data_IF_524067432287
#
_entry.id   IF_524067432287
#
_cell.length_a   1.000
_cell.length_b   1.000
_cell.length_c   1.000
_cell.angle_alpha   90.00
_cell.angle_beta   90.00
_cell.angle_gamma   90.00
#
_symmetry.space_group_name_H-M   'P 1'
#
loop_
_entity.id
_entity.type
_entity.pdbx_description
1 polymer ?
#
# COMPACT_ATOMS: atom_id res chain seq x y z
N UNK A 1 -45.75 49.53 37.29
CA UNK A 1 -44.78 50.05 36.68
C UNK A 1 -43.93 48.80 36.53
N UNK A 2 -43.95 47.58 36.06
CA UNK A 2 -43.56 46.72 35.99
C UNK A 2 -43.37 45.78 34.83
N UNK A 3 -43.36 46.49 33.72
CA UNK A 3 -43.75 45.45 32.91
C UNK A 3 -42.57 45.88 31.18
N UNK A 4 -41.74 47.19 31.42
CA UNK A 4 -41.41 47.18 30.00
C UNK A 4 -39.80 46.64 30.17
N UNK A 5 -39.28 46.16 31.19
CA UNK A 5 -37.83 45.36 30.87
C UNK A 5 -37.93 44.37 30.11
N UNK A 6 -39.06 43.54 29.60
CA UNK A 6 -38.64 42.19 29.13
C UNK A 6 -38.37 41.96 27.58
N UNK A 7 -38.71 43.05 26.64
CA UNK A 7 -38.78 43.02 25.60
C UNK A 7 -37.21 43.74 24.98
N UNK A 8 -36.39 44.19 25.67
CA UNK A 8 -35.45 45.17 25.44
C UNK A 8 -34.13 43.35 25.68
N UNK A 9 -34.45 42.60 26.46
CA UNK A 9 -33.40 41.70 27.04
C UNK A 9 -33.85 40.58 25.41
N UNK A 10 -34.71 40.49 24.96
CA UNK A 10 -35.11 39.83 23.83
C UNK A 10 -34.50 40.06 22.36
N UNK A 11 -34.88 41.73 22.26
CA UNK A 11 -33.77 41.78 20.96
C UNK A 11 -32.20 41.73 20.76
N UNK A 12 -31.64 42.23 22.28
CA UNK A 12 -30.00 42.02 22.13
C UNK A 12 -29.57 40.96 21.80
N UNK A 13 -30.44 39.35 22.33
CA UNK A 13 -29.92 38.77 22.12
C UNK A 13 -30.38 38.55 20.50
N UNK A 14 -31.36 38.74 19.98
CA UNK A 14 -31.47 38.37 18.51
C UNK A 14 -30.14 39.03 17.90
N UNK A 15 -30.10 40.29 18.11
CA UNK A 15 -29.05 41.20 17.57
C UNK A 15 -27.50 40.18 17.93
N UNK A 16 -27.51 39.68 18.97
CA UNK A 16 -26.16 39.07 18.91
C UNK A 16 -25.38 38.10 18.04
N UNK A 17 -27.20 37.01 17.90
CA UNK A 17 -27.39 35.95 16.37
C UNK A 17 -26.63 36.34 15.55
N UNK A 18 -27.29 37.39 15.01
CA UNK A 18 -27.44 38.18 13.09
C UNK A 18 -25.91 38.05 13.02
N UNK A 19 -25.13 38.76 13.58
CA UNK A 19 -23.78 39.17 13.29
C UNK A 19 -23.09 38.23 13.37
N UNK A 20 -22.62 36.86 13.58
CA UNK A 20 -21.66 35.75 13.42
C UNK A 20 -21.85 35.63 11.80
N UNK A 21 -21.04 36.65 11.57
CA UNK A 21 -20.21 36.43 10.09
C UNK A 21 -19.91 34.80 10.36
N UNK A 22 -20.33 34.07 9.18
CA UNK A 22 -19.37 32.78 9.04
C UNK A 22 -18.25 32.69 8.49
N UNK A 23 -17.01 32.21 9.64
CA UNK A 23 -15.99 32.88 8.94
C UNK A 23 -15.69 31.74 7.95
N UNK A 24 -15.10 32.34 6.95
CA UNK A 24 -14.59 31.52 5.57
C UNK A 24 -13.19 30.80 6.15
N UNK A 25 -13.06 29.78 5.06
CA UNK A 25 -12.07 28.92 5.07
C UNK A 25 -11.24 30.24 4.79
N UNK A 26 -10.92 30.94 4.18
CA UNK A 26 -10.05 32.15 3.67
C UNK A 26 -9.32 33.19 4.47
N UNK A 27 -10.51 32.79 5.37
CA UNK A 27 -9.86 33.68 7.11
C UNK A 27 -8.70 33.03 7.89
N UNK A 28 -8.45 32.03 7.28
CA UNK A 28 -7.35 31.00 8.03
C UNK A 28 -6.33 30.27 7.29
N UNK A 29 -6.86 30.20 5.66
CA UNK A 29 -5.94 29.51 4.55
C UNK A 29 -5.67 30.76 3.53
N UNK A 30 -4.31 30.46 2.98
CA UNK A 30 -3.96 31.21 1.91
C UNK A 30 -5.06 31.24 0.61
N UNK A 31 -5.98 32.07 -0.06
CA UNK A 31 -6.60 31.98 -0.81
C UNK A 31 -6.27 32.24 -2.37
N UNK A 32 -5.86 31.74 -3.20
CA UNK A 32 -5.23 32.53 -4.32
C UNK A 32 -6.49 32.73 -5.52
N UNK A 33 -6.90 33.70 -6.09
CA UNK A 33 -7.79 33.96 -6.85
C UNK A 33 -7.32 34.04 -8.35
N UNK A 34 -8.34 33.91 -8.92
CA UNK A 34 -7.84 33.50 -10.55
C UNK A 34 -9.02 34.32 -11.30
N UNK A 35 -8.61 35.29 -12.12
CA UNK A 35 -9.56 36.24 -12.80
C UNK A 35 -11.18 36.35 -12.25
N UNK A 36 -10.97 36.91 -10.70
CA UNK A 36 -11.85 37.23 -9.74
C UNK A 36 -12.63 36.15 -8.71
N UNK A 37 -12.36 34.76 -9.35
CA UNK A 37 -12.73 33.33 -8.47
C UNK A 37 -11.59 32.64 -7.34
N UNK A 38 -11.97 32.30 -6.51
CA UNK A 38 -10.89 31.29 -5.63
C UNK A 38 -10.41 29.86 -6.41
N UNK A 39 -9.28 29.89 -6.99
CA UNK A 39 -8.82 28.59 -7.88
C UNK A 39 -8.43 27.64 -6.98
N UNK A 40 -7.35 28.51 -5.86
CA UNK A 40 -6.88 27.23 -4.81
C UNK A 40 -7.06 27.70 -3.41
N UNK A 41 -6.85 26.60 -2.74
CA UNK A 41 -7.04 27.20 -1.10
C UNK A 41 -5.67 26.69 -0.73
N UNK A 42 -4.73 26.99 0.12
CA UNK A 42 -3.57 26.25 0.80
C UNK A 42 -3.72 26.66 2.19
N UNK A 43 -3.96 25.75 3.33
CA UNK A 43 -4.40 25.95 4.72
C UNK A 43 -2.20 25.34 4.74
N UNK A 44 -1.65 26.74 5.47
CA UNK A 44 -0.55 26.10 6.59
C UNK A 44 -0.44 26.11 8.01
N UNK A 45 -0.99 25.02 8.50
CA UNK A 45 -1.55 25.12 10.40
C UNK A 45 -0.54 25.56 10.95
N UNK A 46 0.60 26.28 10.95
CA UNK A 46 1.77 27.27 11.62
C UNK A 46 1.11 27.64 12.95
N UNK A 47 -0.14 28.82 12.68
CA UNK A 47 -1.14 29.30 13.81
C UNK A 47 -1.70 27.99 14.24
N UNK A 48 -2.98 27.46 13.33
CA UNK A 48 -3.59 26.53 13.60
C UNK A 48 -3.40 24.79 14.09
N UNK A 49 -3.07 24.68 15.12
CA UNK A 49 -3.01 23.42 15.02
C UNK A 49 -3.87 22.06 14.66
N UNK A 50 -5.16 22.71 14.60
CA UNK A 50 -5.75 21.56 14.50
C UNK A 50 -7.04 22.14 13.22
N UNK A 51 -7.13 21.57 12.24
CA UNK A 51 -7.76 21.95 10.89
C UNK A 51 -9.41 21.16 10.91
N UNK A 52 -10.25 21.77 10.84
CA UNK A 52 -11.78 21.35 10.91
C UNK A 52 -12.56 21.81 9.56
N UNK A 53 -12.39 21.02 8.29
CA UNK A 53 -13.56 21.37 7.07
C UNK A 53 -15.14 20.66 8.03
N UNK A 54 -15.66 21.78 7.64
CA UNK A 54 -17.25 21.34 7.45
C UNK A 54 -17.92 22.74 5.98
N UNK A 55 -18.85 21.74 5.32
CA UNK A 55 -19.56 22.74 4.04
C UNK A 55 -19.46 24.05 4.55
N UNK A 56 -20.21 24.26 5.58
CA UNK A 56 -19.97 25.82 5.84
C UNK A 56 -18.82 26.76 5.69
N UNK A 57 -17.42 26.33 6.05
CA UNK A 57 -16.37 27.00 5.76
C UNK A 57 -15.99 27.21 4.20
N UNK A 58 -16.89 26.20 3.62
CA UNK A 58 -16.99 26.75 1.98
C UNK A 58 -17.73 27.72 1.00
N UNK A 59 -18.28 28.13 1.89
CA UNK A 59 -18.97 29.52 1.72
C UNK A 59 -18.47 30.29 1.04
N UNK A 60 -18.92 31.01 -0.45
CA UNK A 60 -18.16 32.21 -1.62
C UNK A 60 -16.65 31.30 -1.90
N UNK A 61 -16.55 30.21 -1.86
CA UNK A 61 -15.21 29.79 -2.61
C UNK A 61 -15.80 28.35 -3.64
N UNK A 62 -16.39 28.36 -3.51
CA UNK A 62 -17.39 27.63 -5.00
C UNK A 62 -16.62 26.78 -6.02
N UNK A 63 -15.54 28.13 -6.86
CA UNK A 63 -14.87 27.79 -7.84
C UNK A 63 -13.74 27.12 -7.31
N UNK A 64 -13.18 26.63 -6.38
CA UNK A 64 -11.86 25.95 -5.80
C UNK A 64 -11.39 24.50 -6.44
N UNK A 65 -10.63 24.64 -7.23
CA UNK A 65 -10.27 22.93 -7.82
C UNK A 65 -9.39 22.54 -7.16
N UNK A 66 -8.78 23.25 -6.30
CA UNK A 66 -7.79 22.47 -5.53
C UNK A 66 -7.28 23.23 -4.16
N UNK A 67 -7.34 21.76 -3.18
CA UNK A 67 -7.18 22.38 -1.72
C UNK A 67 -5.58 21.44 -1.31
N UNK A 68 -4.94 22.11 -0.77
CA UNK A 68 -3.98 21.71 -0.13
C UNK A 68 -3.47 22.29 1.34
N UNK A 69 -3.60 20.73 2.31
CA UNK A 69 -3.40 20.81 3.23
C UNK A 69 -2.26 20.71 3.79
N UNK A 70 -1.04 21.27 4.66
CA UNK A 70 0.07 21.16 4.72
C UNK A 70 0.76 21.57 6.48
N UNK A 71 1.56 21.12 6.86
CA UNK A 71 1.73 21.40 8.40
C UNK A 71 1.05 21.47 9.97
N UNK A 72 -0.33 20.40 9.68
CA UNK A 72 -1.28 19.96 10.75
C UNK A 72 -0.93 19.19 11.70
N UNK A 73 -1.26 19.85 12.83
CA UNK A 73 -1.59 18.66 13.74
C UNK A 73 -3.06 17.70 13.49
N UNK A 74 -4.03 17.94 13.31
CA UNK A 74 -4.91 17.15 13.10
C UNK A 74 -5.42 18.04 11.45
N UNK A 75 -5.88 16.76 11.50
CA UNK A 75 -7.35 17.64 9.78
C UNK A 75 -8.09 16.63 10.19
N UNK A 76 -9.25 17.10 10.21
CA UNK A 76 -10.65 16.72 9.80
C UNK A 76 -11.47 17.20 9.06
N UNK A 77 -11.75 16.26 8.12
CA UNK A 77 -12.28 16.35 7.55
C UNK A 77 -13.84 15.60 7.25
N UNK A 78 -14.61 16.31 7.69
CA UNK A 78 -16.02 16.51 8.17
C UNK A 78 -16.87 15.72 6.64
N UNK A 79 -18.47 15.34 7.03
CA UNK A 79 -19.33 14.96 6.21
C UNK A 79 -19.47 15.53 5.24
N UNK A 80 -19.74 15.47 4.01
CA UNK A 80 -20.00 16.46 2.61
C UNK A 80 -19.35 17.71 3.01
N UNK A 81 -17.69 17.89 3.57
CA UNK A 81 -17.08 19.01 3.99
C UNK A 81 -17.01 19.61 2.56
N UNK A 82 -16.66 19.06 1.32
CA UNK A 82 -16.23 20.03 -0.14
C UNK A 82 -17.81 19.92 -1.01
N UNK A 83 -19.04 19.56 -0.52
CA UNK A 83 -19.74 19.35 -1.25
C UNK A 83 -20.53 20.71 -1.97
N UNK A 84 -19.90 21.70 -1.34
CA UNK A 84 -20.20 22.77 -2.20
C UNK A 84 -18.99 23.40 -3.30
N UNK A 85 -18.30 22.63 -3.40
CA UNK A 85 -16.78 22.49 -4.34
C UNK A 85 -17.09 21.77 -5.35
N UNK A 86 -18.15 21.89 -6.63
CA UNK A 86 -18.35 21.18 -7.54
C UNK A 86 -16.97 21.25 -8.04
N UNK A 87 -16.56 22.00 -8.40
CA UNK A 87 -14.82 22.09 -9.45
C UNK A 87 -14.35 21.53 -8.48
N UNK A 88 -13.93 21.53 -7.38
CA UNK A 88 -12.81 20.47 -6.99
C UNK A 88 -11.98 19.52 -7.15
N UNK A 89 -10.95 19.85 -7.86
CA UNK A 89 -10.71 17.91 -8.52
C UNK A 89 -9.53 17.47 -7.89
N UNK A 90 -8.23 18.69 -7.17
CA UNK A 90 -7.41 18.01 -6.44
C UNK A 90 -8.09 18.18 -4.74
N UNK A 91 -7.40 16.75 -3.56
CA UNK A 91 -7.16 17.22 -2.43
C UNK A 91 -6.24 16.81 -2.24
N UNK A 92 -5.24 17.53 -1.29
CA UNK A 92 -3.49 17.16 -1.17
C UNK A 92 -3.45 17.36 0.16
N UNK A 93 -3.08 16.49 0.86
CA UNK A 93 -2.78 16.47 2.47
C UNK A 93 -1.65 16.13 2.85
N UNK A 94 -0.66 16.99 3.53
CA UNK A 94 1.14 16.80 3.72
C UNK A 94 1.97 16.84 4.73
N UNK A 95 2.37 16.11 5.37
CA UNK A 95 3.30 16.34 6.89
C UNK A 95 2.39 16.67 7.82
N UNK A 96 1.36 16.10 8.41
CA UNK A 96 0.00 16.08 9.00
C UNK A 96 0.38 15.20 10.45
N UNK A 97 0.10 14.75 11.39
CA UNK A 97 0.17 14.20 12.61
C UNK A 97 -1.33 12.92 12.26
N UNK A 98 -2.54 13.85 12.29
CA UNK A 98 -3.77 12.83 12.51
C UNK A 98 -4.62 13.34 11.55
N UNK A 99 -5.24 12.66 10.69
CA UNK A 99 -6.25 12.95 9.37
C UNK A 99 -7.76 12.24 9.57
N UNK A 100 -8.57 12.24 9.65
CA UNK A 100 -9.60 11.91 9.78
C UNK A 100 -10.49 12.32 8.30
N UNK A 101 -10.87 10.96 7.80
CA UNK A 101 -11.86 11.26 6.51
C UNK A 101 -13.07 10.31 6.77
N UNK A 102 -13.94 11.45 7.10
CA UNK A 102 -15.58 10.84 6.56
C UNK A 102 -16.09 10.54 5.28
N UNK A 103 -17.06 9.95 5.68
CA UNK A 103 -18.33 9.88 4.06
C UNK A 103 -18.27 11.17 3.48
N UNK A 104 -18.63 10.65 2.34
CA UNK A 104 -19.44 11.94 1.08
C UNK A 104 -18.19 13.21 0.94
N UNK A 105 -17.39 13.06 1.55
CA UNK A 105 -16.64 14.77 1.13
C UNK A 105 -15.80 14.79 -0.05
N UNK A 106 -15.59 13.51 -0.94
CA UNK A 106 -14.99 13.22 -2.20
C UNK A 106 -15.74 12.95 -3.42
N UNK A 107 -17.09 13.40 -3.54
CA UNK A 107 -18.00 12.97 -4.37
C UNK A 107 -17.31 13.70 -5.68
N UNK A 108 -16.89 14.70 -5.62
CA UNK A 108 -16.72 15.57 -7.30
C UNK A 108 -14.72 15.23 -6.83
N UNK A 109 -14.27 14.72 -6.33
CA UNK A 109 -12.85 15.00 -6.09
C UNK A 109 -12.26 13.52 -7.15
N UNK A 110 -11.16 14.29 -8.42
CA UNK A 110 -10.37 13.20 -9.22
C UNK A 110 -9.35 12.76 -8.82
N UNK A 111 -8.55 13.31 -7.59
CA UNK A 111 -7.29 13.02 -7.15
C UNK A 111 -7.32 13.42 -5.70
N UNK A 112 -6.74 12.38 -4.98
CA UNK A 112 -6.61 12.38 -3.51
C UNK A 112 -5.12 12.03 -3.39
N UNK A 113 -4.34 13.06 -2.99
CA UNK A 113 -2.94 12.97 -2.67
C UNK A 113 -2.61 12.98 -0.91
N UNK A 114 -2.34 11.53 -0.54
CA UNK A 114 -2.08 11.88 1.04
C UNK A 114 -0.08 11.82 1.18
N UNK A 115 0.24 12.33 1.93
CA UNK A 115 1.77 11.93 1.87
C UNK A 115 2.22 13.16 3.33
N UNK A 116 3.37 12.00 3.89
CA UNK A 116 3.91 11.88 5.12
C UNK A 116 2.93 12.10 6.15
N UNK A 117 1.56 11.52 6.24
CA UNK A 117 0.81 11.42 7.73
C UNK A 117 0.67 10.43 8.12
N UNK A 118 1.40 11.01 9.80
CA UNK A 118 1.56 9.54 10.56
C UNK A 118 0.56 8.87 11.24
N UNK A 119 -0.90 9.30 11.08
CA UNK A 119 -1.94 8.71 11.25
C UNK A 119 -3.31 8.60 10.60
N UNK A 120 -3.63 8.04 9.59
CA UNK A 120 -5.12 8.12 8.62
C UNK A 120 -5.85 7.29 9.52
N UNK A 121 -7.08 7.93 9.24
CA UNK A 121 -8.72 7.19 10.17
C UNK A 121 -9.51 7.45 9.53
N UNK A 122 -9.86 6.39 8.12
CA UNK A 122 -11.18 6.30 7.19
C UNK A 122 -11.90 6.29 8.39
N UNK A 123 -13.56 7.30 7.86
CA UNK A 123 -15.15 6.53 8.35
C UNK A 123 -14.92 5.12 7.40
N UNK A 124 -16.14 4.54 7.75
CA UNK A 124 -16.57 3.73 6.82
C UNK A 124 -17.46 4.36 6.00
N UNK A 125 -17.70 3.78 4.70
CA UNK A 125 -17.83 4.57 3.49
C UNK A 125 -16.83 6.22 3.28
N UNK A 126 -16.06 6.40 3.67
CA UNK A 126 -14.62 7.13 3.10
C UNK A 126 -14.73 7.70 1.95
N UNK A 127 -14.30 6.80 0.94
CA UNK A 127 -14.93 7.24 -0.20
C UNK A 127 -16.02 6.92 -1.25
N UNK A 128 -16.92 6.53 -0.62
CA UNK A 128 -18.37 5.84 -1.33
C UNK A 128 -18.69 7.23 -1.66
N UNK A 129 -18.96 6.52 -3.15
CA UNK A 129 -19.53 7.68 -4.40
C UNK A 129 -18.92 8.60 -4.61
N UNK A 130 -17.41 8.76 -4.49
CA UNK A 130 -15.86 9.16 -5.31
C UNK A 130 -16.19 8.71 -6.56
N UNK A 131 -17.17 8.49 -7.39
CA UNK A 131 -16.92 7.46 -9.05
C UNK A 131 -16.40 8.99 -9.81
N UNK A 132 -16.02 10.17 -9.19
CA UNK A 132 -15.00 10.62 -10.43
C UNK A 132 -13.63 10.65 -10.16
N UNK A 133 -13.10 9.74 -8.75
CA UNK A 133 -11.54 10.13 -8.23
C UNK A 133 -10.92 8.66 -9.40
N UNK A 134 -9.82 9.58 -10.12
CA UNK A 134 -9.26 8.73 -10.87
C UNK A 134 -7.82 9.01 -10.37
N UNK A 135 -7.00 9.39 -9.05
CA UNK A 135 -5.79 8.80 -8.63
C UNK A 135 -6.38 8.79 -7.16
N UNK A 136 -5.52 7.87 -6.34
CA UNK A 136 -5.49 7.89 -4.86
C UNK A 136 -3.91 7.07 -4.87
N UNK A 137 -3.19 8.04 -4.09
CA UNK A 137 -1.91 8.23 -3.85
C UNK A 137 -1.73 8.12 -2.45
N UNK A 138 -1.36 7.49 -1.47
CA UNK A 138 -1.21 7.21 -0.45
C UNK A 138 0.24 7.06 0.19
N UNK A 139 1.23 7.83 0.42
CA UNK A 139 3.00 7.82 0.56
C UNK A 139 3.44 8.08 2.22
N UNK A 140 4.39 7.53 2.61
CA UNK A 140 4.87 7.71 3.56
C UNK A 140 4.16 7.48 5.01
N UNK A 141 2.84 7.00 4.89
CA UNK A 141 1.84 7.17 6.17
C UNK A 141 1.34 5.56 6.68
N UNK A 142 0.36 6.11 8.23
CA UNK A 142 0.13 4.76 8.77
C UNK A 142 -1.42 4.68 8.57
N UNK A 143 -1.89 3.81 8.20
CA UNK A 143 -3.59 3.88 8.04
C UNK A 143 -3.68 2.73 9.34
N UNK A 144 -4.63 3.66 10.43
CA UNK A 144 -4.44 2.46 11.79
C UNK A 144 -5.52 1.31 11.26
N UNK A 145 -6.81 1.77 10.29
CA UNK A 145 -8.02 0.60 10.11
C UNK A 145 -8.38 1.12 8.58
N UNK A 146 -8.41 0.38 7.58
CA UNK A 146 -9.68 0.40 6.93
C UNK A 146 -10.82 -0.62 7.49
N UNK A 147 -11.92 0.53 7.41
CA UNK A 147 -13.31 -0.03 7.85
C UNK A 147 -14.25 -0.66 6.65
N UNK A 148 -14.96 -1.02 6.68
CA UNK A 148 -16.08 -2.10 6.16
C UNK A 148 -16.31 -0.67 4.72
N UNK A 149 -16.61 -0.87 3.55
CA UNK A 149 -16.31 0.25 2.68
C UNK A 149 -16.05 1.19 2.69
N UNK A 150 -14.64 1.39 3.13
CA UNK A 150 -13.72 2.63 3.03
C UNK A 150 -13.29 3.03 1.60
N UNK A 151 -12.63 2.03 1.11
CA UNK A 151 -12.38 2.05 -0.47
C UNK A 151 -13.01 1.16 -1.44
N UNK A 152 -14.57 1.58 -1.60
CA UNK A 152 -14.90 0.44 -1.93
C UNK A 152 -16.01 1.51 -3.93
N UNK A 153 -16.08 -0.13 -4.56
CA UNK A 153 -17.37 1.10 -5.62
C UNK A 153 -16.60 2.61 -6.06
N UNK A 154 -15.14 2.53 -6.07
CA UNK A 154 -14.07 2.97 -6.99
C UNK A 154 -14.05 2.63 -8.72
N UNK A 155 -14.99 3.40 -9.02
CA UNK A 155 -14.92 2.37 -10.87
C UNK A 155 -14.20 3.55 -11.53
N UNK A 156 -13.65 3.28 -12.59
CA UNK A 156 -12.73 4.68 -13.17
C UNK A 156 -11.74 5.01 -12.95
N UNK A 157 -10.65 4.50 -11.69
CA UNK A 157 -9.88 4.58 -11.35
C UNK A 157 -8.65 4.19 -12.25
N UNK A 158 -7.54 5.44 -12.49
CA UNK A 158 -6.57 5.58 -13.07
C UNK A 158 -5.18 4.38 -12.70
N UNK A 159 -5.63 5.54 -11.60
CA UNK A 159 -4.13 5.05 -10.42
C UNK A 159 -4.32 4.41 -9.13
N UNK A 160 -4.70 3.50 -8.12
CA UNK A 160 -4.16 3.61 -6.58
C UNK A 160 -2.65 3.19 -6.62
N UNK A 161 -2.24 3.68 -5.79
CA UNK A 161 -0.75 3.52 -4.97
C UNK A 161 -0.89 3.89 -3.43
N UNK A 162 -0.04 2.79 -2.80
CA UNK A 162 0.40 2.71 -1.69
C UNK A 162 1.83 2.73 -1.65
N UNK A 163 2.59 3.54 -0.77
CA UNK A 163 3.92 3.56 -0.89
C UNK A 163 4.46 4.14 0.55
N UNK A 164 5.38 2.89 0.85
CA UNK A 164 5.60 2.86 2.63
C UNK A 164 4.50 3.12 2.99
N UNK A 165 3.63 2.50 3.26
CA UNK A 165 2.44 2.63 4.14
C UNK A 165 2.67 1.78 4.93
N UNK A 166 1.77 1.73 6.42
CA UNK A 166 1.52 0.47 7.61
C UNK A 166 0.29 0.80 7.51
N UNK A 167 -0.22 -0.29 7.97
CA UNK A 167 -2.25 -0.77 7.85
C UNK A 167 -2.60 -1.37 8.71
N UNK A 168 -2.94 -1.11 9.73
CA UNK A 168 -3.08 -1.78 11.07
C UNK A 168 -3.92 -2.99 10.53
N UNK A 169 -5.30 -3.08 10.34
CA UNK A 169 -6.27 -3.60 9.84
C UNK A 169 -7.36 -3.07 9.09
N UNK A 170 -7.30 -4.55 8.31
CA UNK A 170 -8.52 -4.52 7.03
C UNK A 170 -9.56 -4.97 7.45
N UNK A 171 -11.01 -4.25 7.10
CA UNK A 171 -11.77 -5.11 7.65
C UNK A 171 -12.60 -6.13 6.39
N UNK A 172 -13.24 -6.44 6.65
CA UNK A 172 -14.32 -7.38 5.22
C UNK A 172 -14.92 -6.43 4.27
N UNK A 173 -14.57 -6.45 3.58
CA UNK A 173 -14.87 -5.18 2.08
C UNK A 173 -14.61 -4.25 2.14
N UNK A 174 -13.53 -3.66 2.72
CA UNK A 174 -12.80 -2.60 3.11
C UNK A 174 -12.39 -2.07 1.91
N UNK A 175 -11.48 -2.71 1.21
CA UNK A 175 -11.28 -2.19 -0.28
C UNK A 175 -11.99 -3.24 -1.24
N UNK A 176 -12.95 -2.49 -2.46
CA UNK A 176 -12.94 -3.19 -4.04
C UNK A 176 -13.09 -1.84 -4.88
N UNK A 177 -11.48 -1.79 -5.64
CA UNK A 177 -11.43 -1.09 -6.29
C UNK A 177 -11.21 -1.65 -7.54
N UNK A 178 -11.88 -1.18 -8.77
CA UNK A 178 -11.53 -1.49 -10.26
C UNK A 178 -10.16 -0.19 -10.76
N UNK A 179 -9.22 -0.14 -11.33
CA UNK A 179 -8.10 0.44 -11.86
C UNK A 179 -7.20 -0.04 -12.89
N UNK A 180 -7.14 0.69 -13.46
CA UNK A 180 -5.81 0.74 -14.86
C UNK A 180 -4.63 0.06 -14.23
N UNK A 181 -3.88 0.52 -12.82
CA UNK A 181 -3.13 0.36 -12.25
C UNK A 181 -2.75 0.33 -10.76
N UNK A 182 -2.70 -0.99 -10.06
CA UNK A 182 -2.34 -0.74 -8.81
C UNK A 182 -1.25 -0.96 -8.23
N UNK A 183 -0.52 -0.15 -7.38
CA UNK A 183 0.67 -0.43 -6.55
C UNK A 183 0.77 -0.31 -5.70
N UNK A 184 1.37 -1.36 -4.65
CA UNK A 184 1.59 -1.82 -3.45
C UNK A 184 3.19 -1.95 -3.34
N UNK A 185 4.36 -1.00 -2.78
CA UNK A 185 5.14 -1.09 -2.14
C UNK A 185 5.60 -0.12 -1.20
N UNK A 186 6.40 -1.18 -0.10
CA UNK A 186 7.10 -1.54 1.09
C UNK A 186 5.47 -1.02 1.95
N UNK A 187 4.89 -2.04 1.48
CA UNK A 187 3.24 -2.06 2.55
C UNK A 187 2.99 -2.83 3.46
N UNK A 188 2.64 -2.46 5.00
CA UNK A 188 2.97 -3.44 5.93
C UNK A 188 1.77 -3.80 6.39
N UNK A 189 1.21 -4.76 6.34
CA UNK A 189 -0.56 -4.96 6.83
C UNK A 189 -0.26 -5.92 7.77
N UNK A 190 -0.98 -5.41 9.11
CA UNK A 190 -0.71 -6.44 10.06
C UNK A 190 -1.97 -7.38 10.06
N UNK A 191 -3.24 -7.00 9.65
CA UNK A 191 -4.05 -8.22 9.56
C UNK A 191 -5.18 -7.78 8.28
N UNK A 192 -5.83 -9.01 7.84
CA UNK A 192 -6.83 -8.83 6.98
C UNK A 192 -7.92 -9.55 7.03
N UNK A 193 -8.95 -9.15 6.85
CA UNK A 193 -10.21 -10.07 7.05
C UNK A 193 -10.38 -11.06 5.62
N UNK A 194 -11.37 -11.74 6.02
CA UNK A 194 -12.04 -12.44 4.48
C UNK A 194 -12.23 -11.21 3.83
N UNK A 195 -12.27 -11.37 2.58
CA UNK A 195 -12.54 -10.47 1.41
C UNK A 195 -12.67 -9.11 1.50
N UNK A 196 -11.62 -9.15 2.42
CA UNK A 196 -10.91 -7.59 3.14
C UNK A 196 -10.42 -7.18 1.27
N UNK A 197 -9.35 -7.30 0.66
CA UNK A 197 -8.77 -6.64 -0.82
C UNK A 197 -9.12 -7.39 -1.94
N UNK A 198 -10.85 -6.46 -2.44
CA UNK A 198 -10.54 -7.11 -4.24
C UNK A 198 -10.46 -6.08 -4.70
N UNK A 199 -9.59 -6.37 -5.89
CA UNK A 199 -8.22 -5.59 -6.61
C UNK A 199 -8.86 -5.83 -8.04
N UNK A 200 -9.33 -4.67 -8.80
CA UNK A 200 -9.57 -5.33 -10.18
C UNK A 200 -8.85 -4.22 -11.03
N UNK A 201 -7.82 -4.36 -12.17
CA UNK A 201 -7.23 -3.67 -12.66
C UNK A 201 -6.43 -4.91 -13.90
N UNK A 202 -5.72 -3.63 -14.64
CA UNK A 202 -4.94 -3.86 -15.88
C UNK A 202 -3.57 -4.64 -15.38
N UNK A 203 -3.13 -4.00 -14.56
CA UNK A 203 -2.00 -4.21 -14.34
C UNK A 203 -1.71 -4.14 -12.21
N UNK A 204 -1.48 -4.95 -11.37
CA UNK A 204 -1.27 -5.25 -10.09
C UNK A 204 0.09 -5.88 -10.08
N UNK A 205 0.88 -4.68 -9.23
CA UNK A 205 2.07 -4.65 -8.49
C UNK A 205 2.10 -4.51 -7.12
N UNK A 206 2.72 -5.39 -6.19
CA UNK A 206 2.94 -5.76 -4.88
C UNK A 206 4.62 -5.97 -4.50
N UNK A 207 4.66 -5.16 -4.21
CA UNK A 207 6.48 -5.45 -3.94
C UNK A 207 6.84 -5.13 -2.84
N UNK A 208 8.10 -5.76 -2.04
CA UNK A 208 8.64 -5.48 -0.70
C UNK A 208 7.79 -5.56 0.51
N UNK A 209 6.80 -5.95 0.27
CA UNK A 209 5.43 -5.94 1.07
C UNK A 209 5.43 -7.25 2.27
N UNK A 210 5.03 -7.21 3.37
CA UNK A 210 4.67 -7.66 4.43
C UNK A 210 3.05 -7.43 4.92
N UNK A 211 2.48 -9.03 4.57
CA UNK A 211 1.66 -9.76 5.22
C UNK A 211 1.24 -10.27 6.10
N UNK A 212 1.46 -9.65 7.57
CA UNK A 212 1.18 -10.84 8.61
C UNK A 212 0.14 -11.64 8.96
N UNK A 213 -0.67 -11.62 8.92
CA UNK A 213 -2.09 -12.37 9.72
C UNK A 213 -3.34 -11.86 8.54
N UNK A 214 -3.15 -12.53 7.16
CA UNK A 214 -4.22 -12.36 6.21
C UNK A 214 -5.04 -13.77 6.31
N UNK A 215 -6.63 -13.53 6.09
CA UNK A 215 -7.51 -14.24 6.73
C UNK A 215 -7.68 -15.26 4.98
N UNK A 216 -8.42 -16.60 5.40
CA UNK A 216 -7.97 -17.25 4.33
C UNK A 216 -9.49 -16.43 3.62
N UNK A 217 -9.05 -16.43 2.12
CA UNK A 217 -9.78 -15.50 1.35
C UNK A 217 -9.88 -13.90 1.30
N UNK A 218 -8.80 -13.54 2.15
CA UNK A 218 -8.76 -12.23 2.14
C UNK A 218 -8.43 -11.15 1.06
N UNK A 219 -7.51 -12.02 0.43
CA UNK A 219 -6.85 -10.88 -1.27
C UNK A 219 -7.54 -11.72 -2.47
N UNK A 220 -8.66 -11.54 -3.11
CA UNK A 220 -8.99 -11.66 -4.48
C UNK A 220 -8.69 -10.58 -5.55
N UNK A 221 -7.86 -10.60 -6.52
CA UNK A 221 -7.01 -10.20 -7.48
C UNK A 221 -7.43 -11.05 -8.54
N UNK A 222 -8.24 -9.75 -9.55
CA UNK A 222 -8.40 -10.06 -11.03
C UNK A 222 -7.91 -8.89 -11.83
N UNK A 223 -6.92 -9.50 -13.07
CA UNK A 223 -6.06 -8.68 -13.86
C UNK A 223 -6.35 -8.95 -14.89
N UNK A 224 -6.14 -7.83 -15.85
CA UNK A 224 -6.26 -8.02 -17.31
C UNK A 224 -4.76 -8.33 -18.51
N UNK A 225 -3.91 -8.21 -17.71
CA UNK A 225 -2.49 -8.06 -17.82
C UNK A 225 -1.29 -8.93 -17.45
N UNK A 226 -1.58 -8.68 -16.04
CA UNK A 226 -0.41 -8.88 -15.69
C UNK A 226 -0.77 -8.78 -13.48
N UNK A 227 -0.25 -9.34 -13.02
CA UNK A 227 -0.38 -9.72 -11.46
C UNK A 227 1.32 -9.72 -10.85
N UNK A 228 2.18 -9.28 -10.71
CA UNK A 228 3.25 -9.38 -9.63
C UNK A 228 3.68 -9.03 -8.73
N UNK A 229 3.88 -10.28 -7.81
CA UNK A 229 4.52 -9.96 -5.83
C UNK A 229 5.77 -10.61 -5.69
N UNK A 230 6.84 -9.21 -5.58
CA UNK A 230 8.01 -9.11 -5.81
C UNK A 230 8.39 -8.86 -4.47
N UNK A 231 9.08 -9.91 -3.94
CA UNK A 231 9.78 -9.78 -2.48
C UNK A 231 9.09 -9.38 -1.44
N UNK A 232 8.23 -10.22 -1.40
CA UNK A 232 7.68 -9.98 -0.49
C UNK A 232 7.58 -10.92 0.93
N UNK A 233 6.76 -10.94 2.18
CA UNK A 233 6.43 -11.65 3.17
C UNK A 233 5.27 -11.92 4.06
N UNK A 234 4.68 -13.15 3.60
CA UNK A 234 3.27 -13.55 3.49
C UNK A 234 3.25 -14.51 4.94
N UNK A 235 2.83 -13.57 6.11
CA UNK A 235 2.83 -14.49 7.49
C UNK A 235 1.06 -15.58 7.60
N UNK A 236 1.26 -16.01 8.69
CA UNK A 236 -0.15 -16.88 8.58
C UNK A 236 -0.71 -17.68 7.76
N UNK A 237 -1.41 -18.36 7.41
CA UNK A 237 -2.00 -18.72 6.04
C UNK A 237 -2.51 -18.10 4.54
N UNK A 238 -1.33 -18.11 4.16
CA UNK A 238 -1.73 -17.29 2.76
C UNK A 238 -2.63 -18.01 1.53
N UNK A 239 -3.90 -17.62 1.54
CA UNK A 239 -4.84 -17.72 0.66
C UNK A 239 -5.31 -16.46 -0.03
N UNK A 240 -4.46 -16.62 -1.33
CA UNK A 240 -5.48 -15.28 -2.52
C UNK A 240 -5.86 -16.09 -3.51
N UNK A 241 -6.68 -15.47 -3.99
CA UNK A 241 -7.27 -15.65 -5.43
C UNK A 241 -6.62 -14.99 -6.51
N UNK A 242 -6.34 -15.15 -7.22
CA UNK A 242 -5.09 -14.66 -8.38
C UNK A 242 -6.07 -15.16 -9.49
N UNK A 243 -6.54 -14.59 -10.58
CA UNK A 243 -7.21 -14.48 -11.95
C UNK A 243 -6.05 -13.12 -12.61
N UNK A 244 -4.94 -13.88 -13.87
CA UNK A 244 -4.44 -13.04 -14.72
C UNK A 244 -3.67 -13.88 -15.67
N UNK A 245 -3.63 -13.42 -16.87
CA UNK A 245 -2.73 -13.71 -17.76
C UNK A 245 -1.55 -14.06 -17.52
N UNK A 246 -0.95 -13.00 -16.79
CA UNK A 246 0.36 -13.34 -16.34
C UNK A 246 0.63 -12.97 -14.55
N UNK A 247 1.44 -14.43 -14.16
CA UNK A 247 1.73 -13.93 -13.09
C UNK A 247 2.92 -14.20 -12.53
N UNK A 248 3.12 -13.38 -11.83
CA UNK A 248 4.67 -13.69 -11.35
C UNK A 248 4.72 -13.42 -9.69
N UNK A 249 5.33 -14.43 -8.96
CA UNK A 249 5.68 -14.70 -7.72
C UNK A 249 7.41 -14.69 -7.82
N UNK A 250 8.25 -13.74 -7.10
CA UNK A 250 9.76 -13.72 -7.10
C UNK A 250 10.30 -13.03 -6.02
N UNK A 251 10.90 -13.83 -5.55
CA UNK A 251 11.87 -13.44 -4.16
C UNK A 251 11.19 -13.40 -2.56
N UNK A 252 9.60 -13.73 -2.72
CA UNK A 252 8.91 -13.77 -1.79
C UNK A 252 9.23 -14.95 -0.81
N UNK A 253 8.31 -14.41 0.51
CA UNK A 253 9.09 -15.60 1.64
C UNK A 253 7.40 -16.15 2.53
N UNK A 254 7.12 -17.25 2.60
CA UNK A 254 5.74 -18.02 2.48
C UNK A 254 5.91 -18.34 4.10
N UNK A 255 4.95 -18.10 4.92
CA UNK A 255 5.33 -19.33 6.16
C UNK A 255 4.21 -19.85 6.24
N UNK A 256 3.14 -19.67 5.69
CA UNK A 256 2.02 -21.04 5.40
C UNK A 256 1.14 -20.63 4.34
N UNK A 257 1.82 -21.72 3.36
CA UNK A 257 1.35 -21.63 2.23
C UNK A 257 0.02 -22.52 1.51
N UNK A 258 -1.00 -22.37 0.81
CA UNK A 258 -2.43 -23.05 0.91
C UNK A 258 -2.03 -23.64 -0.47
N UNK A 259 -2.64 -24.69 -0.86
CA UNK A 259 -2.35 -25.07 -2.21
C UNK A 259 -3.67 -24.16 -2.88
N UNK A 260 -4.85 -24.01 -2.43
CA UNK A 260 -5.86 -23.40 -3.13
C UNK A 260 -5.61 -21.92 -3.45
N UNK A 261 -4.66 -21.33 -3.64
CA UNK A 261 -4.06 -20.15 -4.37
C UNK A 261 -4.29 -19.77 -5.50
N UNK A 262 -3.56 -21.04 -5.96
CA UNK A 262 -3.70 -21.05 -7.50
C UNK A 262 -4.62 -22.24 -8.28
N UNK A 263 -5.87 -22.51 -7.53
CA UNK A 263 -6.93 -23.30 -8.45
C UNK A 263 -6.85 -22.30 -9.76
N UNK A 264 -6.79 -21.52 -9.82
CA UNK A 264 -7.49 -20.89 -11.05
C UNK A 264 -6.45 -19.63 -11.66
N UNK A 265 -5.22 -20.00 -10.88
CA UNK A 265 -3.79 -18.32 -11.81
C UNK A 265 -2.79 -19.39 -13.24
N UNK A 266 -3.47 -18.91 -14.08
CA UNK A 266 -2.35 -18.93 -15.58
C UNK A 266 -1.13 -18.50 -14.73
N UNK A 267 -0.11 -18.88 -14.00
CA UNK A 267 1.16 -19.01 -13.55
C UNK A 267 1.77 -18.91 -14.78
N UNK A 268 2.95 -17.76 -14.64
CA UNK A 268 3.56 -17.94 -15.29
C UNK A 268 5.44 -17.84 -14.80
N UNK A 269 5.55 -17.62 -13.90
CA UNK A 269 6.65 -17.54 -12.88
C UNK A 269 6.87 -17.31 -11.66
N UNK A 270 7.20 -18.29 -11.03
CA UNK A 270 7.60 -18.79 -9.76
C UNK A 270 8.95 -18.43 -9.46
N UNK A 271 9.86 -17.89 -9.02
CA UNK A 271 11.13 -17.80 -8.76
C UNK A 271 11.80 -17.32 -7.41
N UNK A 272 12.69 -17.95 -6.69
CA UNK A 272 13.51 -17.38 -5.75
C UNK A 272 12.76 -17.27 -4.37
N UNK A 273 11.25 -17.94 -4.05
CA UNK A 273 10.78 -17.95 -3.26
C UNK A 273 11.24 -18.99 -2.28
N UNK A 274 10.92 -18.56 -0.51
CA UNK A 274 10.58 -19.74 -0.16
C UNK A 274 9.68 -19.63 0.57
N UNK A 275 9.65 -20.80 1.25
CA UNK A 275 8.19 -21.55 1.91
C UNK A 275 8.35 -22.58 2.44
N UNK A 276 7.80 -22.03 3.93
CA UNK A 276 8.30 -22.82 5.72
C UNK A 276 6.93 -23.99 5.87
N UNK A 277 6.11 -23.72 5.74
CA UNK A 277 5.01 -24.63 5.87
C UNK A 277 4.47 -24.64 4.42
N UNK A 278 4.21 -25.94 3.80
CA UNK A 278 3.22 -25.98 2.70
C UNK A 278 2.59 -27.35 2.55
N UNK A 279 1.72 -26.49 1.61
CA UNK A 279 0.59 -27.94 1.69
C UNK A 279 0.48 -28.13 0.10
N UNK A 280 1.18 -29.48 -0.94
CA UNK A 280 1.87 -29.64 -2.31
C UNK A 280 0.52 -29.95 -2.34
N UNK A 281 -0.70 -30.79 -2.16
CA UNK A 281 -1.52 -31.12 -3.21
C UNK A 281 -2.09 -30.02 -3.79
N UNK A 282 -2.27 -30.35 -5.15
CA UNK A 282 -2.77 -30.17 -6.47
C UNK A 282 -2.25 -28.65 -6.96
N UNK A 283 -0.64 -28.30 -6.27
CA UNK A 283 0.17 -27.10 -6.54
C UNK A 283 0.43 -26.99 -7.67
N UNK A 284 0.88 -28.08 -8.27
CA UNK A 284 1.36 -28.48 -9.51
C UNK A 284 0.98 -28.94 -10.25
N UNK A 285 -0.03 -28.92 -10.59
CA UNK A 285 -1.09 -28.80 -11.79
C UNK A 285 -0.85 -27.62 -12.76
N UNK A 286 -0.91 -26.63 -12.25
CA UNK A 286 -0.59 -25.08 -12.63
C UNK A 286 0.75 -24.51 -13.41
N UNK A 287 2.29 -25.10 -13.08
CA UNK A 287 3.04 -25.32 -13.70
C UNK A 287 3.71 -25.96 -14.81
N UNK A 288 4.30 -25.42 -15.45
CA UNK A 288 5.51 -25.69 -16.80
C UNK A 288 6.93 -25.40 -15.96
N UNK A 289 7.77 -26.33 -16.30
CA UNK A 289 8.82 -26.60 -15.44
C UNK A 289 9.86 -25.30 -15.93
N UNK A 290 9.66 -24.68 -16.93
CA UNK A 290 10.24 -23.20 -17.27
C UNK A 290 10.37 -22.64 -15.82
N UNK A 291 9.27 -22.37 -15.61
CA UNK A 291 8.48 -21.01 -14.87
C UNK A 291 8.57 -21.55 -13.09
N UNK A 292 9.41 -22.47 -13.12
CA UNK A 292 9.32 -22.62 -11.15
C UNK A 292 10.69 -23.16 -10.84
N UNK A 293 11.48 -22.25 -10.46
CA UNK A 293 12.99 -22.80 -10.52
C UNK A 293 13.85 -21.82 -9.55
N UNK A 294 14.39 -21.88 -8.34
CA UNK A 294 15.73 -21.27 -7.47
C UNK A 294 14.12 -21.18 -6.11
N UNK A 295 13.04 -21.54 -5.94
CA UNK A 295 12.84 -22.06 -4.96
C UNK A 295 13.41 -22.59 -3.62
N UNK A 296 12.82 -22.11 -2.49
CA UNK A 296 13.26 -22.87 -1.25
C UNK A 296 12.30 -23.42 -1.27
N UNK A 297 12.21 -24.93 -0.37
CA UNK A 297 10.78 -25.49 0.86
C UNK A 297 12.10 -26.16 2.04
N UNK A 298 11.35 -25.04 3.19
CA UNK A 298 12.13 -26.13 4.06
C UNK A 298 11.48 -27.27 4.37
N UNK A 299 12.62 -27.92 5.11
CA UNK A 299 12.44 -29.78 4.89
C UNK A 299 11.98 -30.13 6.42
N UNK A 300 10.77 -30.31 6.36
CA UNK A 300 10.06 -31.31 7.68
C UNK A 300 9.52 -32.17 7.56
N UNK A 301 9.77 -32.77 8.30
CA UNK A 301 8.42 -34.35 8.69
C UNK A 301 7.04 -34.66 8.72
N UNK A 302 6.36 -33.16 8.33
CA UNK A 302 4.98 -33.04 8.01
C UNK A 302 5.06 -32.68 6.21
N UNK A 303 5.95 -33.00 5.86
CA UNK A 303 5.75 -32.89 4.10
C UNK A 303 5.39 -34.26 3.60
N UNK A 304 4.34 -34.81 3.45
CA UNK A 304 3.94 -36.22 2.19
C UNK A 304 4.23 -35.59 1.04
N UNK A 305 5.97 -35.42 0.82
CA UNK A 305 6.16 -35.58 -0.68
C UNK A 305 5.85 -36.66 -1.49
N UNK A 306 5.78 -37.65 -0.83
CA UNK A 306 5.94 -38.75 -1.36
C UNK A 306 4.44 -39.28 -1.90
N UNK A 307 3.39 -38.90 -1.74
CA UNK A 307 2.02 -39.22 -1.77
C UNK A 307 1.95 -37.98 -3.35
N UNK A 308 2.60 -37.19 -3.23
CA UNK A 308 2.33 -35.98 -4.66
C UNK A 308 3.56 -36.32 -5.60
N UNK A 309 4.71 -36.65 -5.13
CA UNK A 309 5.82 -36.48 -6.12
C UNK A 309 5.89 -37.78 -7.39
N UNK A 310 5.09 -39.26 -6.82
CA UNK A 310 5.81 -40.71 -7.47
C UNK A 310 4.30 -40.63 -8.19
N UNK A 311 3.45 -39.33 -8.18
CA UNK A 311 2.39 -39.42 -9.43
C UNK A 311 2.43 -38.47 -10.74
N UNK A 312 3.44 -37.05 -10.63
CA UNK A 312 3.72 -35.87 -12.13
C UNK A 312 4.49 -36.31 -12.26
N UNK A 313 4.65 -36.06 -13.78
CA UNK A 313 5.66 -35.24 -14.37
C UNK A 313 6.70 -34.61 -13.66
N UNK A 314 6.28 -33.53 -12.81
CA UNK A 314 7.24 -32.19 -12.23
C UNK A 314 8.35 -32.78 -11.05
N UNK A 315 8.93 -34.32 -11.79
CA UNK A 315 9.43 -34.32 -10.06
C UNK A 315 11.11 -33.96 -10.46
N UNK A 316 11.12 -33.75 -11.88
CA UNK A 316 12.62 -32.46 -12.30
C UNK A 316 12.10 -31.11 -11.47
N UNK A 317 11.20 -30.61 -11.30
CA UNK A 317 10.82 -29.29 -10.69
C UNK A 317 10.73 -29.51 -9.12
N UNK A 318 10.87 -30.42 -8.18
CA UNK A 318 11.15 -30.64 -7.34
C UNK A 318 12.99 -30.90 -7.12
N UNK A 319 13.48 -31.94 -8.25
CA UNK A 319 14.60 -31.84 -7.81
C UNK A 319 15.67 -30.81 -7.67
N UNK A 320 15.08 -29.68 -8.57
CA UNK A 320 16.12 -28.22 -8.62
C UNK A 320 15.19 -27.29 -7.52
N UNK A 321 14.58 -27.52 -6.96
CA UNK A 321 14.27 -26.71 -6.12
C UNK A 321 13.83 -27.21 -4.51
N UNK A 322 13.93 -28.53 -4.32
CA UNK A 322 14.24 -29.10 -3.26
C UNK A 322 14.88 -29.12 -2.41
N UNK A 323 14.54 -28.80 -0.78
CA UNK A 323 15.74 -28.67 0.54
C UNK A 323 17.25 -28.07 -0.15
N UNK A 324 17.49 -26.82 -0.92
CA UNK A 324 18.65 -26.45 -0.87
C UNK A 324 18.88 -26.07 0.20
N UNK A 325 19.55 -26.97 1.00
CA UNK A 325 20.76 -26.71 2.08
C UNK A 325 22.07 -26.75 1.60
N UNK A 326 22.60 -26.13 2.00
CA UNK A 326 23.89 -26.61 2.17
C UNK A 326 24.71 -27.82 2.08
N UNK A 327 24.03 -28.90 1.67
CA UNK A 327 24.60 -30.00 1.66
C UNK A 327 24.12 -30.79 0.61
N UNK A 328 24.88 -31.39 0.19
CA UNK A 328 24.99 -32.08 -1.41
C UNK A 328 24.20 -33.66 -1.46
N UNK A 329 22.87 -32.81 -0.90
CA UNK A 329 21.64 -34.72 -0.83
C UNK A 329 20.86 -34.13 -1.96
N UNK A 330 20.97 -35.47 -2.66
CA UNK A 330 19.96 -35.63 -4.27
C UNK A 330 18.50 -35.77 -3.33
N UNK A 331 17.16 -35.62 -3.71
CA UNK A 331 16.00 -35.75 -3.28
C UNK A 331 15.99 -37.00 -2.74
N UNK A 332 16.41 -38.10 -3.62
CA UNK A 332 16.11 -39.55 -3.21
C UNK A 332 16.70 -39.75 -1.73
N UNK A 333 18.28 -39.58 -1.52
CA UNK A 333 18.77 -39.53 -0.57
C UNK A 333 17.96 -39.14 0.57
N UNK A 334 17.39 -37.68 0.57
CA UNK A 334 15.99 -37.12 1.72
C UNK A 334 15.24 -37.94 1.87
N UNK A 335 14.85 -38.39 0.56
CA UNK A 335 13.42 -39.53 0.55
C UNK A 335 13.58 -40.56 1.56
N UNK A 336 15.12 -41.20 1.53
CA UNK A 336 15.36 -42.45 2.59
C UNK A 336 15.48 -42.38 3.88
N UNK A 337 16.40 -41.07 3.73
CA UNK A 337 16.88 -40.68 5.25
C UNK A 337 15.87 -39.88 5.77
N UNK A 338 15.28 -39.11 5.07
CA UNK A 338 13.91 -38.27 6.11
C UNK A 338 12.58 -39.30 6.62
N UNK A 339 12.39 -40.33 6.05
CA UNK A 339 11.18 -41.38 6.52
C UNK A 339 11.82 -42.00 7.41
N UNK A 340 13.00 -42.41 7.55
CA UNK A 340 13.92 -43.31 8.74
C UNK A 340 13.79 -42.40 10.15
N UNK A 341 14.52 -41.25 9.83
CA UNK A 341 14.81 -39.86 11.07
C UNK A 341 13.46 -39.40 11.48
N UNK A 342 12.08 -39.11 10.54
CA UNK A 342 11.03 -38.71 11.31
C UNK A 342 10.15 -39.51 11.71
N UNK A 343 10.72 -41.16 11.51
CA UNK A 343 9.81 -42.35 12.14
C UNK A 343 10.85 -42.77 13.66
N UNK A 344 11.50 -41.66 13.89
CA UNK A 344 12.64 -42.34 15.06
C UNK A 344 12.74 -41.00 15.73
N UNK A 345 12.63 -39.61 15.26
CA UNK A 345 13.05 -38.44 15.96
C UNK A 345 11.65 -37.91 16.46
N UNK A 346 10.52 -37.56 15.19
CA UNK A 346 9.78 -37.33 15.47
C UNK A 346 10.22 -35.60 14.27
N UNK A 347 11.26 -35.28 14.47
CA UNK A 347 11.87 -33.92 13.57
C UNK A 347 12.90 -34.61 12.85
N UNK A 348 13.01 -33.70 11.97
CA UNK A 348 14.29 -33.87 10.52
C UNK A 348 14.69 -32.22 10.65
N UNK A 349 15.49 -32.35 11.47
CA UNK A 349 16.77 -30.64 11.78
C UNK A 349 17.21 -31.00 10.20
N UNK A 350 17.24 -30.56 9.32
CA UNK A 350 18.44 -29.95 8.15
C UNK A 350 20.02 -30.18 8.29
N UNK A 351 19.71 -29.60 9.57
CA UNK A 351 21.52 -29.21 9.74
C UNK A 351 22.01 -30.55 10.08
N UNK A 352 21.20 -31.77 10.50
CA UNK A 352 21.56 -32.52 11.05
C UNK A 352 21.71 -33.94 9.80
N UNK A 353 21.33 -33.57 8.43
CA UNK A 353 21.50 -34.52 7.84
C UNK A 353 23.01 -33.97 7.05
N UNK A 354 23.36 -32.95 6.87
CA UNK A 354 24.75 -31.88 6.56
C UNK A 354 25.98 -32.75 7.40
N UNK A 355 25.87 -32.77 8.50
CA UNK A 355 26.68 -33.50 9.83
C UNK A 355 26.46 -35.13 9.90
N UNK A 356 25.42 -35.55 9.01
CA UNK A 356 26.02 -37.16 9.03
C UNK A 356 26.44 -37.77 7.72
N UNK A 357 26.91 -36.77 6.40
CA UNK A 357 27.42 -36.90 5.23
C UNK A 357 28.95 -36.57 5.48
N UNK A 358 29.02 -35.53 6.51
CA UNK A 358 30.80 -35.56 7.35
C UNK A 358 30.66 -36.52 7.76
N UNK A 359 30.57 -37.15 8.42
CA UNK A 359 30.68 -37.87 9.58
C UNK A 359 31.04 -39.25 8.45
N UNK A 360 29.81 -39.80 7.80
CA UNK A 360 30.23 -41.52 7.11
C UNK A 360 31.07 -41.21 5.94
N UNK A 361 31.69 -39.56 4.94
CA UNK A 361 32.77 -39.46 4.37
C UNK A 361 34.18 -39.61 4.97
N UNK A 362 34.02 -39.07 6.81
CA UNK A 362 35.08 -39.07 7.24
C UNK A 362 35.16 -40.24 8.03
N UNK A 363 34.62 -40.90 8.09
CA UNK A 363 34.62 -42.78 8.35
C UNK A 363 34.98 -43.82 7.19
N UNK A 364 34.86 -43.17 6.23
CA UNK A 364 35.15 -44.17 5.01
C UNK A 364 36.37 -43.29 4.32
N UNK A 365 37.04 -42.58 5.03
CA UNK A 365 38.51 -41.88 4.62
C UNK A 365 39.86 -42.69 5.81
N UNK A 366 38.85 -43.66 7.05
CA UNK A 366 39.64 -44.51 8.05
C UNK A 366 40.02 -46.45 7.08
N UNK A 367 39.34 -45.89 6.24
CA UNK A 367 39.30 -47.59 5.45
C UNK A 367 40.51 -47.27 4.01
N UNK A 368 41.58 -46.94 3.51
CA UNK A 368 42.43 -47.20 3.05
C UNK A 368 43.59 -45.73 2.72
N UNK A 369 44.61 -46.13 2.82
CA UNK A 369 46.00 -45.91 2.70
C UNK A 369 46.32 -44.11 2.88
N UNK A 370 47.30 -43.88 2.71
CA UNK A 370 48.76 -43.29 2.41
C UNK A 370 48.90 -43.17 1.10
N UNK A 371 48.53 -42.08 1.03
CA UNK A 371 49.73 -41.79 -0.08
C UNK A 371 49.33 -40.11 -0.76
N UNK A 372 50.08 -38.85 -1.03
CA UNK A 372 50.36 -38.04 -1.66
C UNK A 372 49.15 -36.90 -1.91
N UNK A 373 49.53 -35.67 -1.81
CA UNK A 373 48.99 -34.34 -1.91
C UNK A 373 49.35 -34.00 -3.02
N UNK A 374 48.37 -33.92 -3.80
CA UNK A 374 48.30 -32.40 -4.81
C UNK A 374 48.02 -31.17 -4.19
N UNK A 375 48.41 -29.93 -4.79
CA UNK A 375 48.52 -28.49 -4.60
C UNK A 375 47.04 -28.31 -4.81
N UNK A 376 47.17 -26.69 -3.77
CA UNK A 376 45.90 -25.60 -4.16
C UNK A 376 46.08 -25.20 -5.64
N UNK A 377 44.83 -24.97 -6.46
CA UNK A 377 45.11 -23.61 -7.11
C UNK A 377 43.46 -23.27 -6.84
N UNK A 378 43.76 -22.36 -6.73
CA UNK A 378 42.40 -20.77 -6.32
C UNK A 378 42.20 -20.49 -7.74
N UNK A 379 41.14 -21.11 -8.74
CA UNK A 379 40.57 -20.86 -9.49
C UNK A 379 39.24 -19.07 -9.24
N UNK A 380 39.67 -18.25 -9.62
CA UNK A 380 38.80 -17.07 -9.26
C UNK A 380 37.43 -17.36 -10.29
N UNK A 381 36.32 -17.28 -10.12
CA UNK A 381 35.63 -17.26 -10.85
C UNK A 381 34.40 -15.87 -10.67
N UNK A 382 34.82 -14.84 -12.04
CA UNK A 382 34.51 -14.05 -12.33
C UNK A 382 33.07 -13.77 -12.57
N UNK A 383 31.99 -13.27 -11.52
CA UNK A 383 30.33 -12.94 -12.03
C UNK A 383 30.46 -12.23 -13.14
N UNK A 384 30.02 -12.73 -14.44
CA UNK A 384 29.35 -11.90 -15.87
C UNK A 384 28.07 -12.17 -15.63
N UNK A 385 27.49 -11.37 -16.24
CA UNK A 385 26.27 -11.31 -17.53
C UNK A 385 25.22 -12.00 -17.11
N UNK A 386 24.15 -11.72 -16.22
CA UNK A 386 22.74 -12.33 -16.82
C UNK A 386 22.03 -10.84 -17.56
N UNK A 387 22.30 -11.08 -18.98
CA UNK A 387 21.23 -10.29 -20.24
C UNK A 387 19.80 -9.81 -19.52
N UNK A 388 19.61 -8.77 -18.92
CA UNK A 388 18.00 -8.22 -18.59
C UNK A 388 17.53 -7.66 -20.15
N UNK A 389 17.01 -8.55 -20.73
CA UNK A 389 15.98 -8.62 -21.68
C UNK A 389 14.83 -8.28 -20.80
N UNK A 390 13.87 -7.01 -21.04
CA UNK A 390 12.36 -7.01 -20.79
C UNK A 390 12.36 -6.09 -19.10
N UNK A 391 12.90 -4.74 -19.57
CA UNK A 391 12.65 -3.13 -18.83
C UNK A 391 11.32 -2.98 -19.62
N UNK A 392 9.92 -3.16 -18.75
CA UNK A 392 9.00 -2.87 -18.88
C UNK A 392 9.33 -1.29 -19.03
N UNK A 393 9.09 0.17 -19.43
CA UNK A 393 9.32 1.17 -19.35
C UNK A 393 8.43 1.57 -18.16
N UNK A 394 9.22 1.95 -17.43
CA UNK A 394 8.54 2.46 -16.06
C UNK A 394 8.57 4.15 -17.00
N UNK A 395 7.84 4.54 -17.05
CA UNK A 395 7.54 6.12 -17.64
C UNK A 395 7.60 6.63 -16.21
N UNK A 396 8.61 7.34 -15.97
CA UNK A 396 8.92 8.58 -14.75
C UNK A 396 8.50 8.65 -13.55
N UNK A 397 9.32 7.73 -12.78
CA UNK A 397 9.74 7.95 -11.26
C UNK A 397 10.20 9.43 -11.10
N UNK A 398 8.84 10.19 -10.87
CA UNK A 398 9.22 11.74 -10.48
C UNK A 398 9.58 11.86 -9.42
N UNK A 399 10.62 11.74 -9.08
CA UNK A 399 11.67 12.19 -7.90
C UNK A 399 11.35 13.39 -7.13
N UNK A 400 10.20 13.15 -6.18
CA UNK A 400 9.85 14.16 -4.95
C UNK A 400 10.76 13.95 -4.16
N UNK A 401 12.31 14.83 -3.91
CA UNK A 401 13.33 14.93 -3.24
C UNK A 401 14.03 15.93 -3.92
N UNK A 402 14.03 17.01 -4.05
CA UNK A 402 15.13 17.85 -3.89
C UNK A 402 14.85 19.73 -3.50
N UNK A 403 14.57 19.91 -2.73
CA UNK A 403 14.70 21.17 -2.46
C UNK A 403 15.37 22.12 -1.61
N UNK A 404 16.62 22.32 -1.98
CA UNK A 404 17.74 23.28 -1.18
C UNK A 404 17.85 24.48 -1.82
N UNK A 405 16.85 25.27 -0.29
CA UNK A 405 16.51 26.51 -0.65
C UNK A 405 17.70 27.58 -0.96
N UNK A 406 17.60 27.86 -1.84
CA UNK A 406 18.60 29.35 -1.99
C UNK A 406 17.68 30.82 -2.45
N UNK A 407 17.49 31.33 -1.72
CA UNK A 407 16.82 32.23 -1.22
C UNK A 407 17.18 33.60 -2.22
N UNK A 408 16.93 34.05 -3.63
CA UNK A 408 17.40 35.38 -3.83
C UNK A 408 16.46 36.59 -3.88
N UNK A 409 16.27 37.24 -2.98
CA UNK A 409 15.70 38.21 -2.54
C UNK A 409 15.46 39.40 -4.18
N UNK A 410 14.36 39.39 -4.79
CA UNK A 410 13.30 40.25 -5.48
C UNK A 410 12.67 41.40 -4.57
N UNK A 411 13.40 42.54 -4.82
CA UNK A 411 12.83 43.57 -4.35
C UNK A 411 11.95 44.15 -5.44
N UNK A 412 10.93 44.06 -5.65
CA UNK A 412 9.86 45.00 -5.85
C UNK A 412 9.41 46.11 -5.50
N UNK A 413 10.14 47.45 -5.71
CA UNK A 413 9.54 48.94 -5.17
C UNK A 413 8.10 48.69 -6.08
N UNK A 414 6.98 48.91 -5.54
CA UNK A 414 5.79 49.30 -6.37
C UNK A 414 5.22 51.11 -5.54
N UNK A 415 5.49 51.88 -6.32
CA UNK A 415 4.91 52.87 -5.94
C UNK A 415 3.14 53.15 -5.48
N UNK A 416 3.43 53.90 -4.32
CA UNK A 416 2.06 54.79 -3.73
C UNK A 416 2.25 55.66 -4.25
N UNK A 417 0.70 55.76 -5.07
CA UNK A 417 0.23 56.60 -5.46
C UNK A 417 -1.31 56.40 -5.93
N UNK A 418 -2.40 57.43 -5.52
CA UNK A 418 -3.63 56.83 -5.71
C UNK A 418 -4.74 55.89 -4.96
N UNK A 419 -5.34 56.55 -3.28
CA UNK A 419 -6.33 56.50 -3.37
C UNK A 419 -6.87 56.74 -2.10
N UNK A 420 -7.29 58.17 -2.17
CA UNK A 420 -8.11 58.72 -0.94
C UNK A 420 -8.89 59.85 -1.28
N UNK A 421 -10.26 59.35 -1.85
CA UNK A 421 -11.29 60.24 -2.12
C UNK A 421 -12.74 59.11 -2.47
N UNK A 422 -13.04 58.98 -1.44
CA UNK A 422 -14.29 58.25 -1.66
C UNK A 422 -14.76 58.03 0.23
N UNK A 423 -14.71 59.11 0.78
CA UNK A 423 -15.97 59.37 2.25
C UNK A 423 -16.12 60.31 2.09
N UNK A 424 -17.05 61.29 1.65
CA UNK A 424 -17.65 62.68 1.74
C UNK A 424 -18.74 62.56 1.09
N UNK A 425 -19.98 61.51 1.03
CA UNK A 425 -21.44 61.63 0.97
C UNK A 425 -21.62 60.82 1.46
N UNK A 426 -22.32 60.52 2.68
CA UNK A 426 -23.22 60.23 3.55
C UNK A 426 -23.71 61.05 5.33
N UNK A 427 -23.98 61.89 5.12
CA UNK A 427 -23.89 62.83 6.58
C UNK A 427 -24.69 64.11 6.24
N UNK A 428 -26.28 63.97 5.20
CA UNK A 428 -26.98 65.20 4.84
C UNK A 428 -28.06 64.28 4.76
N UNK A 429 -28.76 63.61 5.61
CA UNK A 429 -30.15 63.33 5.79
C UNK A 429 -30.59 62.97 7.45
N UNK A 430 -30.62 63.88 7.71
CA UNK A 430 -31.08 63.81 9.22
C UNK A 430 -30.24 64.54 10.10
N UNK A 431 -31.07 65.58 10.42
CA UNK A 431 -31.18 66.88 11.25
C UNK A 431 -31.65 68.54 10.68
#
# INVERSE_FOLDING_TARGET
MASFNRVSSIILFILFFINRSFANICDFCDCQPSRNDVFSVTCGCESIKNLRFTSDLMVGVESVSMVVIKNCHTVNIGQNSFSRLEKLDTLAIQNSLYVSLAAGAFSSLNSLLINNVRDISFSEMALMGARGIKNIIINSSNITQLPTYSLYDLEGVERLTFGNVSIGQINRGAVNVSAKSIVMQNVKINHIETNGLSLEAQKVLIKNSIFKNPAVGSINIISEFQTRFLNNEFGGIFQANVTSPFVEFSGNRFENFHSGVFENAQMSRVMNNSFTRMNFYGFFKVFDYKDFYDNYFECNCGMNLFDSSRKYDNYDIFKKNFCKTNCSLNLFEFEVESTAKCMKDGKVDAISFCNYERTVRNNKRFRNLNHDSPKNETKDLSVNKIESRFLIGVDEEVDVNSTSSTSKAFSVKMCSSLFMFALVILSIVHY
#
